data_IF_297981494418
#
_entry.id   IF_297981494418
#
_cell.length_a   1.000
_cell.length_b   1.000
_cell.length_c   1.000
_cell.angle_alpha   90.00
_cell.angle_beta   90.00
_cell.angle_gamma   90.00
#
_symmetry.space_group_name_H-M   'P 1'
#
loop_
_entity.id
_entity.type
_entity.pdbx_description
1 polymer ?
#
# COMPACT_ATOMS: atom_id res chain seq x y z
N UNK A 1 29.47 17.09 -19.48
CA UNK A 1 28.51 17.58 -18.23
C UNK A 1 28.68 16.26 -17.00
N UNK A 2 28.98 16.31 -15.73
CA UNK A 2 28.94 15.38 -15.04
C UNK A 2 27.89 15.01 -14.19
N UNK A 3 27.83 13.40 -13.70
CA UNK A 3 27.10 13.03 -12.64
C UNK A 3 27.83 12.39 -12.37
N UNK A 4 27.32 11.84 -10.85
CA UNK A 4 28.02 11.35 -9.57
C UNK A 4 26.84 10.17 -9.42
N UNK A 5 27.66 9.17 -9.19
CA UNK A 5 27.06 7.93 -8.66
C UNK A 5 27.64 7.28 -6.99
N UNK A 6 26.96 7.30 -6.02
CA UNK A 6 27.56 6.76 -4.72
C UNK A 6 26.44 5.72 -4.05
N UNK A 7 27.23 4.44 -4.20
CA UNK A 7 26.90 3.26 -3.67
C UNK A 7 27.85 3.30 -1.89
N UNK A 8 26.50 4.02 -0.92
CA UNK A 8 27.16 4.33 0.24
C UNK A 8 27.01 3.29 1.13
N UNK A 9 28.03 2.63 1.77
CA UNK A 9 28.20 1.39 3.17
C UNK A 9 28.62 1.64 3.96
N UNK A 10 29.00 0.59 4.80
CA UNK A 10 29.84 0.90 6.10
C UNK A 10 31.63 1.49 5.75
N UNK A 11 32.50 1.56 6.92
CA UNK A 11 33.34 2.42 7.03
C UNK A 11 34.12 2.41 5.68
N UNK A 12 34.46 1.00 5.31
CA UNK A 12 35.94 1.06 4.04
C UNK A 12 34.70 0.40 2.86
N UNK A 13 33.37 0.51 2.63
CA UNK A 13 33.07 -0.76 1.14
C UNK A 13 31.92 0.70 0.50
N UNK A 14 32.21 1.66 0.55
CA UNK A 14 31.74 2.83 -0.51
C UNK A 14 31.91 2.68 -1.93
N UNK A 15 31.58 2.95 -2.78
CA UNK A 15 31.43 2.88 -4.27
C UNK A 15 31.14 4.32 -4.75
N UNK A 16 31.88 4.89 -6.11
CA UNK A 16 31.94 6.14 -6.67
C UNK A 16 31.83 5.73 -7.91
N UNK A 17 30.73 6.42 -8.98
CA UNK A 17 31.09 6.58 -9.97
C UNK A 17 31.00 7.88 -11.12
N UNK A 18 32.04 8.25 -11.89
CA UNK A 18 31.64 9.55 -12.44
C UNK A 18 31.13 9.45 -13.95
N UNK A 19 30.40 9.85 -14.09
CA UNK A 19 29.72 9.86 -15.75
C UNK A 19 29.70 10.97 -16.27
N UNK A 20 30.11 11.03 -17.42
CA UNK A 20 30.19 12.25 -18.82
C UNK A 20 29.25 11.87 -19.23
N UNK A 21 28.59 13.36 -20.14
CA UNK A 21 27.63 12.78 -20.93
C UNK A 21 28.27 14.72 -21.78
N UNK A 22 27.98 13.84 -22.98
CA UNK A 22 28.57 14.90 -24.79
C UNK A 22 27.42 14.49 -25.50
N UNK A 23 26.30 15.66 -25.43
CA UNK A 23 25.41 15.64 -26.28
C UNK A 23 24.56 14.04 -26.95
N UNK A 24 25.27 13.35 -27.40
CA UNK A 24 24.82 11.91 -27.52
C UNK A 24 25.13 10.93 -26.57
N UNK A 25 26.66 11.19 -26.09
CA UNK A 25 27.39 9.97 -25.66
C UNK A 25 27.43 10.34 -24.19
N UNK A 26 27.07 8.50 -23.76
CA UNK A 26 27.66 8.74 -22.22
C UNK A 26 28.79 7.55 -22.52
N UNK A 27 29.81 8.00 -21.25
CA UNK A 27 30.98 7.52 -21.08
C UNK A 27 31.66 7.47 -19.47
N UNK A 28 32.15 6.51 -19.12
CA UNK A 28 32.84 6.92 -17.60
C UNK A 28 34.18 7.64 -17.92
N UNK A 29 33.78 9.06 -16.97
CA UNK A 29 35.03 9.87 -17.35
C UNK A 29 36.32 8.70 -16.04
N UNK A 30 35.78 8.79 -14.94
CA UNK A 30 36.53 7.33 -14.06
C UNK A 30 35.81 6.09 -14.26
N UNK A 31 36.41 5.01 -14.05
CA UNK A 31 35.71 3.88 -13.85
C UNK A 31 35.23 3.35 -12.48
N UNK A 32 33.92 2.79 -12.17
CA UNK A 32 33.85 2.84 -10.68
C UNK A 32 34.94 2.34 -9.69
N UNK A 33 35.13 2.99 -9.11
CA UNK A 33 36.49 3.07 -7.69
C UNK A 33 35.48 3.15 -6.01
N UNK A 34 36.09 2.05 -5.47
CA UNK A 34 35.85 2.03 -4.02
C UNK A 34 36.52 3.17 -2.86
N UNK A 35 36.55 3.80 -2.28
CA UNK A 35 36.41 4.87 -1.02
C UNK A 35 37.22 4.16 -0.24
N UNK A 36 37.94 4.83 0.17
CA UNK A 36 38.33 4.34 2.10
C UNK A 36 37.88 5.30 2.76
N UNK A 37 37.45 7.01 2.59
CA UNK A 37 37.09 8.23 3.29
C UNK A 37 35.74 8.63 2.45
N UNK A 38 35.10 8.69 3.16
CA UNK A 38 33.88 10.18 2.96
C UNK A 38 34.59 11.49 2.43
N UNK A 39 36.02 11.70 3.10
CA UNK A 39 36.17 13.26 2.19
C UNK A 39 36.95 13.21 0.93
N UNK A 40 36.92 11.89 0.17
CA UNK A 40 37.32 11.59 -0.91
C UNK A 40 36.46 12.13 -2.00
N UNK A 41 35.14 12.24 -1.68
CA UNK A 41 33.54 12.50 -2.14
C UNK A 41 34.05 14.06 -2.41
N UNK A 42 34.11 14.53 -0.66
CA UNK A 42 34.12 15.84 -0.85
C UNK A 42 35.55 16.52 -1.78
N UNK A 43 36.45 16.09 -1.59
CA UNK A 43 38.12 16.63 -2.51
C UNK A 43 37.49 16.56 -3.88
N UNK A 44 36.82 15.26 -3.91
CA UNK A 44 35.99 15.11 -5.67
C UNK A 44 35.45 16.15 -6.15
N UNK A 45 34.13 16.26 -5.32
CA UNK A 45 33.31 17.54 -5.48
C UNK A 45 33.88 18.61 -5.61
N UNK A 46 34.69 19.10 -4.86
CA UNK A 46 35.30 20.26 -4.44
C UNK A 46 36.05 20.90 -5.86
N UNK A 47 36.85 19.87 -6.70
CA UNK A 47 37.20 19.83 -7.96
C UNK A 47 36.67 19.85 -9.13
N UNK A 48 35.58 19.41 -9.28
CA UNK A 48 35.15 18.92 -10.27
C UNK A 48 32.97 19.88 -10.29
N UNK A 49 32.62 20.34 -10.96
CA UNK A 49 31.21 20.78 -10.77
C UNK A 49 30.59 19.50 -11.45
N UNK A 50 29.72 18.61 -10.82
CA UNK A 50 28.64 17.93 -10.86
C UNK A 50 27.25 18.58 -11.02
N UNK A 51 26.68 18.04 -12.31
CA UNK A 51 25.63 18.53 -12.24
C UNK A 51 24.39 17.70 -11.40
N UNK A 52 24.11 16.18 -10.88
CA UNK A 52 23.21 15.91 -10.23
C UNK A 52 24.06 14.59 -9.39
N UNK A 53 24.27 14.04 -8.26
CA UNK A 53 24.09 12.82 -7.80
C UNK A 53 23.12 12.33 -7.63
N UNK A 54 23.11 10.78 -7.30
CA UNK A 54 22.42 9.89 -7.13
C UNK A 54 23.20 9.17 -6.19
N UNK A 55 22.47 8.72 -4.61
CA UNK A 55 23.18 7.83 -3.25
C UNK A 55 22.29 6.90 -2.97
N UNK A 56 23.10 5.90 -3.22
CA UNK A 56 21.83 4.33 -2.35
C UNK A 56 22.09 4.40 -0.83
N UNK A 57 21.33 5.43 -0.53
CA UNK A 57 21.01 5.29 0.54
C UNK A 57 19.86 6.30 1.27
N UNK A 58 18.95 6.15 2.06
CA UNK A 58 17.73 6.98 3.00
C UNK A 58 18.48 8.03 3.15
N UNK A 59 18.03 9.53 2.24
CA UNK A 59 18.68 10.81 2.26
C UNK A 59 17.47 11.50 3.17
N UNK A 60 16.37 11.09 3.07
CA UNK A 60 14.82 11.45 3.62
C UNK A 60 14.72 10.83 5.44
N UNK A 61 14.47 11.54 6.22
CA UNK A 61 13.75 11.10 7.45
C UNK A 61 12.44 11.83 8.01
N UNK A 62 11.30 11.00 8.36
CA UNK A 62 10.53 11.79 9.47
C UNK A 62 10.57 12.13 10.81
N UNK A 63 10.02 12.79 11.44
CA UNK A 63 10.16 13.09 13.08
C UNK A 63 9.64 12.29 13.63
N UNK A 64 8.86 10.85 13.07
CA UNK A 64 8.47 9.63 13.49
C UNK A 64 9.22 9.18 13.55
N UNK A 65 9.33 7.82 15.04
CA UNK A 65 9.82 7.03 15.14
C UNK A 65 9.50 5.49 14.52
N UNK A 66 8.43 5.50 13.26
CA UNK A 66 8.72 4.59 12.55
C UNK A 66 9.51 3.66 11.85
N UNK A 67 8.96 2.57 11.75
CA UNK A 67 9.81 1.56 11.49
C UNK A 67 10.79 1.80 10.28
N UNK A 68 9.61 2.04 9.34
CA UNK A 68 9.89 2.59 7.60
C UNK A 68 9.14 3.79 6.80
N UNK A 69 10.25 4.28 6.08
CA UNK A 69 9.22 5.45 5.20
C UNK A 69 7.88 4.95 4.26
N UNK A 70 7.22 5.65 4.19
CA UNK A 70 6.32 5.61 3.47
C UNK A 70 6.96 4.91 1.87
N UNK A 71 8.02 5.39 1.50
CA UNK A 71 8.81 5.92 -0.01
C UNK A 71 9.49 4.18 0.32
N UNK A 72 9.68 3.77 1.20
CA UNK A 72 10.42 2.38 1.62
C UNK A 72 9.54 1.43 0.99
N UNK A 73 7.98 1.68 1.77
CA UNK A 73 6.82 0.76 1.67
C UNK A 73 5.99 0.63 0.44
N UNK A 74 6.13 1.91 -0.50
CA UNK A 74 5.58 1.61 -1.61
C UNK A 74 6.62 1.26 -2.70
N UNK A 75 7.66 1.27 -2.14
CA UNK A 75 9.39 0.38 -3.24
C UNK A 75 8.86 -0.90 -2.85
N UNK A 76 8.54 -1.47 -1.76
CA UNK A 76 8.63 -3.32 -1.38
C UNK A 76 7.05 -3.67 -2.23
N UNK A 77 6.24 -2.79 -2.05
CA UNK A 77 5.23 -3.40 -2.84
C UNK A 77 5.48 -3.28 -4.01
N UNK A 78 6.09 -2.73 -5.06
CA UNK A 78 6.17 -2.88 -6.33
C UNK A 78 7.17 -3.62 -6.67
N UNK A 79 8.48 -4.13 -5.52
CA UNK A 79 9.38 -5.43 -5.39
C UNK A 79 8.24 -6.82 -5.50
N UNK A 80 7.04 -6.60 -4.89
CA UNK A 80 6.51 -8.11 -4.75
C UNK A 80 7.58 -8.91 -3.78
N UNK A 81 7.44 -10.17 -4.32
CA UNK A 81 8.71 -10.85 -3.88
C UNK A 81 9.80 -10.23 -3.62
N UNK A 82 10.06 -9.53 -3.99
CA UNK A 82 11.85 -9.28 -3.78
C UNK A 82 12.26 -7.65 -2.65
N UNK A 83 10.70 -7.77 -1.92
CA UNK A 83 10.15 -6.84 -0.75
C UNK A 83 11.48 -6.60 -0.33
N UNK A 84 12.08 -7.77 0.26
CA UNK A 84 13.74 -7.82 1.62
C UNK A 84 14.78 -6.98 1.02
N UNK A 85 14.75 -6.73 -0.20
CA UNK A 85 15.81 -5.87 -0.89
C UNK A 85 15.69 -4.14 0.21
N UNK A 86 14.74 -3.89 -0.08
CA UNK A 86 14.64 -3.04 0.99
C UNK A 86 15.04 -2.80 2.70
N UNK A 87 15.39 -2.02 2.61
CA UNK A 87 15.55 -2.65 4.60
C UNK A 87 15.58 -1.37 5.01
N UNK A 88 15.01 -1.51 6.01
CA UNK A 88 14.49 0.12 6.98
C UNK A 88 15.72 0.83 7.81
N UNK A 89 15.71 2.30 7.69
CA UNK A 89 16.26 3.06 8.14
C UNK A 89 16.84 2.33 9.19
N UNK A 90 16.37 2.22 10.14
CA UNK A 90 16.20 1.96 11.64
C UNK A 90 17.58 0.07 11.81
N UNK A 91 17.39 -0.28 10.65
CA UNK A 91 17.93 -1.48 10.45
C UNK A 91 19.74 -1.59 10.00
N UNK A 92 19.39 -0.24 8.93
CA UNK A 92 20.91 -0.06 8.30
C UNK A 92 21.71 1.09 9.45
N UNK A 93 21.07 1.60 10.54
CA UNK A 93 21.98 2.84 10.96
C UNK A 93 22.65 3.60 10.68
N UNK A 94 23.72 2.93 10.54
CA UNK A 94 25.54 3.92 10.33
C UNK A 94 25.03 4.10 8.87
N UNK A 95 24.46 3.72 7.63
CA UNK A 95 24.43 3.83 5.94
C UNK A 95 24.10 5.15 6.32
N UNK A 96 22.42 5.41 6.93
CA UNK A 96 22.03 6.77 6.92
C UNK A 96 22.35 7.99 7.28
N UNK A 97 22.92 7.74 8.70
CA UNK A 97 23.58 8.33 9.33
C UNK A 97 24.96 9.09 8.28
N UNK A 98 25.69 7.80 7.77
CA UNK A 98 26.70 8.72 7.13
C UNK A 98 26.34 9.17 5.67
N UNK A 99 25.20 8.76 5.37
CA UNK A 99 24.60 9.13 3.82
C UNK A 99 23.94 11.05 3.94
N UNK A 100 23.63 11.47 5.31
CA UNK A 100 23.30 12.60 5.36
C UNK A 100 24.18 13.75 5.49
N UNK A 101 25.40 12.79 6.39
CA UNK A 101 26.61 13.56 6.53
C UNK A 101 27.45 14.19 5.39
N UNK A 102 27.45 13.28 4.44
CA UNK A 102 28.07 13.24 3.14
C UNK A 102 27.01 14.29 2.50
N UNK A 103 26.27 14.09 2.74
CA UNK A 103 25.22 14.89 1.98
C UNK A 103 25.10 16.65 2.27
N UNK A 104 25.72 17.12 4.15
CA UNK A 104 25.81 17.96 4.39
C UNK A 104 27.25 18.59 3.57
N UNK A 105 27.89 17.83 3.53
CA UNK A 105 28.86 18.43 3.37
C UNK A 105 29.29 18.58 1.65
N UNK A 106 28.64 18.27 0.46
CA UNK A 106 28.50 17.87 -0.88
C UNK A 106 27.54 18.75 -1.65
N UNK A 107 26.61 18.84 -0.09
CA UNK A 107 25.13 20.05 -1.40
C UNK A 107 25.83 21.26 -1.79
N UNK A 108 26.91 22.10 -1.15
CA UNK A 108 27.37 23.32 -2.01
C UNK A 108 28.03 22.99 -3.08
N UNK A 109 28.09 21.68 -3.27
CA UNK A 109 29.06 21.72 -4.99
C UNK A 109 28.48 20.99 -5.27
N UNK A 110 27.67 20.32 -5.35
CA UNK A 110 26.27 19.64 -6.62
C UNK A 110 25.01 20.33 -6.68
N UNK A 111 24.70 19.95 -8.18
CA UNK A 111 23.71 21.09 -8.46
C UNK A 111 22.63 20.56 -8.38
N UNK A 112 22.17 19.20 -7.89
CA UNK A 112 21.06 18.24 -7.14
C UNK A 112 21.65 17.12 -6.95
N UNK A 113 20.81 16.70 -5.52
CA UNK A 113 21.14 15.38 -4.72
C UNK A 113 19.87 14.69 -5.27
N UNK A 114 19.90 13.20 -4.97
CA UNK A 114 18.83 12.17 -5.10
C UNK A 114 19.12 10.72 -4.53
N UNK A 115 17.94 10.64 -3.76
CA UNK A 115 18.00 9.31 -3.15
C UNK A 115 17.72 8.29 -4.06
N UNK A 116 18.37 6.99 -4.23
CA UNK A 116 17.92 6.17 -5.53
C UNK A 116 18.46 4.75 -4.92
N UNK A 117 17.43 3.69 -5.25
CA UNK A 117 17.64 2.27 -5.03
C UNK A 117 18.53 1.10 -6.37
N UNK A 118 19.55 1.01 -6.44
CA UNK A 118 20.08 0.79 -7.91
C UNK A 118 19.89 -0.51 -8.38
N UNK A 119 19.42 -1.60 -7.41
CA UNK A 119 19.24 -3.23 -7.16
C UNK A 119 17.80 -3.00 -7.74
N UNK A 120 17.02 -1.69 -7.36
CA UNK A 120 15.52 -1.56 -7.46
C UNK A 120 15.29 -1.54 -8.84
N UNK A 121 15.95 -0.45 -9.34
CA UNK A 121 16.11 0.27 -10.96
C UNK A 121 16.49 -0.80 -11.61
N UNK A 122 17.49 -1.60 -11.14
CA UNK A 122 18.39 -2.73 -12.69
C UNK A 122 17.49 -3.69 -13.01
N UNK A 123 16.03 -3.85 -11.31
CA UNK A 123 15.09 -4.79 -11.78
C UNK A 123 13.87 -4.27 -12.75
N UNK A 124 13.77 -3.19 -12.46
CA UNK A 124 12.27 -2.19 -13.82
C UNK A 124 13.35 -2.30 -14.82
N UNK A 125 14.39 -2.18 -14.78
CA UNK A 125 14.84 -1.76 -16.63
C UNK A 125 15.64 -2.67 -17.31
N UNK A 126 15.31 -3.79 -16.65
CA UNK A 126 15.83 -5.56 -17.20
C UNK A 126 14.83 -6.24 -16.79
N UNK A 127 13.24 -5.65 -16.90
CA UNK A 127 12.09 -6.86 -17.27
C UNK A 127 12.22 -7.43 -16.08
N UNK A 128 12.75 -7.43 -14.43
CA UNK A 128 12.70 -8.22 -13.55
C UNK A 128 13.43 -9.57 -13.91
N UNK A 129 14.30 -9.18 -14.20
CA UNK A 129 15.46 -10.16 -14.32
C UNK A 129 16.16 -11.06 -13.20
N UNK A 130 15.61 -12.32 -12.98
CA UNK A 130 15.97 -13.36 -11.71
C UNK A 130 17.29 -13.43 -11.37
N UNK A 131 18.42 -13.22 -12.26
CA UNK A 131 19.95 -12.65 -11.90
C UNK A 131 20.19 -11.97 -10.99
N UNK A 132 19.01 -10.74 -10.91
CA UNK A 132 19.08 -9.53 -9.60
C UNK A 132 19.24 -10.62 -8.19
N UNK A 133 18.66 -11.80 -8.02
CA UNK A 133 18.72 -12.40 -6.42
C UNK A 133 19.99 -12.30 -5.90
N UNK A 134 21.05 -13.03 -7.51
CA UNK A 134 22.35 -13.51 -7.25
C UNK A 134 23.35 -13.02 -7.32
N UNK A 135 23.26 -11.48 -7.75
CA UNK A 135 24.35 -11.00 -8.48
C UNK A 135 25.41 -10.71 -7.28
N UNK A 136 25.10 -9.89 -5.98
CA UNK A 136 26.21 -9.81 -4.70
C UNK A 136 26.66 -10.86 -4.44
N UNK A 137 26.23 -12.61 -5.00
CA UNK A 137 26.54 -12.98 -4.03
C UNK A 137 27.52 -14.30 -5.25
N UNK A 138 27.26 -14.22 -6.91
CA UNK A 138 27.80 -14.70 -7.64
C UNK A 138 28.06 -13.85 -8.53
N UNK A 139 29.94 -14.36 -8.55
CA UNK A 139 30.83 -13.23 -9.74
C UNK A 139 30.52 -13.95 -11.32
N UNK A 140 30.28 -14.90 -11.70
CA UNK A 140 29.11 -15.28 -12.79
C UNK A 140 27.90 -14.84 -12.42
N UNK A 141 27.05 -14.34 -11.71
CA UNK A 141 25.55 -13.53 -12.07
C UNK A 141 25.99 -11.83 -12.53
N UNK A 142 27.12 -11.63 -11.58
CA UNK A 142 27.45 -10.57 -11.65
C UNK A 142 27.77 -10.20 -13.15
N UNK A 143 28.93 -10.96 -13.69
CA UNK A 143 29.28 -10.75 -15.02
C UNK A 143 27.96 -10.56 -15.99
N UNK A 144 27.24 -11.85 -16.01
CA UNK A 144 26.22 -11.65 -16.95
C UNK A 144 25.30 -10.65 -16.42
N UNK A 145 25.09 -10.21 -15.76
CA UNK A 145 24.22 -8.74 -15.53
C UNK A 145 24.58 -7.49 -15.87
N UNK A 146 26.09 -7.41 -15.74
CA UNK A 146 27.19 -6.37 -16.33
C UNK A 146 26.75 -6.16 -17.69
N UNK A 147 26.93 -7.32 -18.46
CA UNK A 147 26.57 -7.52 -20.16
C UNK A 147 25.53 -7.40 -20.37
N UNK A 148 24.06 -7.58 -19.52
CA UNK A 148 22.34 -7.76 -20.12
C UNK A 148 22.92 -5.63 -19.94
N UNK A 149 23.24 -5.61 -18.93
CA UNK A 149 22.72 -4.26 -18.10
C UNK A 149 23.47 -3.26 -19.92
N UNK A 150 24.78 -3.36 -20.26
CA UNK A 150 25.22 -2.51 -20.35
C UNK A 150 25.14 -2.68 -22.19
N UNK A 151 23.99 -3.75 -22.84
CA UNK A 151 22.86 -3.88 -23.60
C UNK A 151 21.90 -3.57 -24.20
N UNK A 152 21.30 -3.49 -22.99
CA UNK A 152 20.35 -2.73 -23.23
C UNK A 152 19.66 -1.27 -22.66
N UNK A 153 20.91 -0.54 -21.89
CA UNK A 153 21.21 0.87 -21.35
C UNK A 153 20.81 1.77 -22.53
N UNK A 154 21.74 1.19 -23.94
CA UNK A 154 21.55 2.48 -25.49
C UNK A 154 20.33 2.20 -25.64
N UNK A 155 19.87 1.16 -25.29
CA UNK A 155 18.50 0.95 -26.12
C UNK A 155 16.92 1.77 -25.34
N UNK A 156 17.31 1.60 -24.23
CA UNK A 156 16.38 2.41 -22.94
C UNK A 156 16.64 3.72 -23.05
N UNK A 157 17.72 4.33 -23.19
CA UNK A 157 18.11 5.24 -23.16
C UNK A 157 18.10 6.13 -24.82
N UNK A 158 18.27 5.49 -25.65
CA UNK A 158 18.54 6.23 -26.95
C UNK A 158 19.50 6.96 -27.15
N UNK A 159 20.75 6.25 -26.30
CA UNK A 159 22.17 7.52 -26.24
C UNK A 159 23.48 6.14 -26.85
N UNK A 160 24.71 6.78 -27.11
CA UNK A 160 25.49 6.01 -27.26
C UNK A 160 26.32 5.97 -25.92
N UNK A 161 26.57 4.54 -25.90
CA UNK A 161 27.10 3.63 -24.39
C UNK A 161 28.56 3.42 -24.41
N UNK A 162 29.95 4.17 -24.46
CA UNK A 162 31.32 3.82 -24.51
C UNK A 162 31.61 3.32 -22.97
N UNK A 163 31.22 2.42 -22.82
CA UNK A 163 31.83 1.99 -21.23
C UNK A 163 31.77 0.62 -21.49
N UNK A 164 33.25 -0.23 -21.36
CA UNK A 164 33.96 -1.60 -21.35
C UNK A 164 33.16 -2.12 -19.93
N UNK A 165 32.59 -3.39 -20.05
CA UNK A 165 32.25 -3.96 -18.86
C UNK A 165 33.21 -4.50 -17.73
N UNK A 166 34.24 -4.59 -18.53
CA UNK A 166 35.69 -4.60 -17.76
C UNK A 166 35.95 -3.58 -16.31
N UNK A 167 35.73 -2.39 -16.97
CA UNK A 167 35.55 -1.77 -15.80
C UNK A 167 34.26 -1.86 -14.29
N UNK A 168 33.91 -2.50 -14.16
CA UNK A 168 32.58 -2.97 -13.57
C UNK A 168 32.85 -3.95 -12.79
N UNK A 169 33.85 -3.93 -11.75
CA UNK A 169 34.68 -5.04 -11.11
C UNK A 169 34.11 -5.66 -9.77
N UNK A 170 32.76 -5.05 -9.24
CA UNK A 170 32.04 -5.80 -8.58
C UNK A 170 30.75 -5.45 -8.28
N UNK A 171 29.90 -5.82 -7.38
CA UNK A 171 28.53 -5.27 -7.17
C UNK A 171 28.33 -4.08 -6.73
N UNK A 172 28.84 -3.48 -6.22
CA UNK A 172 29.06 -2.00 -5.48
C UNK A 172 29.54 -0.86 -6.67
N UNK A 173 30.18 -1.45 -7.23
CA UNK A 173 30.83 -1.45 -8.47
C UNK A 173 29.34 -0.35 -9.52
N UNK A 174 28.49 -1.93 -9.71
CA UNK A 174 27.78 -1.73 -10.53
C UNK A 174 27.07 -0.95 -9.80
N UNK A 175 26.41 -0.96 -8.23
CA UNK A 175 25.23 -0.24 -8.12
C UNK A 175 25.76 1.49 -7.42
N UNK A 176 26.95 1.93 -7.70
CA UNK A 176 27.35 3.51 -8.08
C UNK A 176 27.41 3.29 -9.61
N UNK A 177 27.64 2.50 -9.94
CA UNK A 177 27.31 3.30 -11.90
C UNK A 177 25.49 3.30 -12.09
N UNK A 178 24.89 2.39 -11.36
CA UNK A 178 23.41 2.75 -11.61
C UNK A 178 22.66 3.91 -10.93
N UNK A 179 23.88 4.53 -9.87
CA UNK A 179 23.39 5.59 -9.44
C UNK A 179 23.95 6.41 -10.02
N UNK A 180 24.92 6.58 -11.18
CA UNK A 180 25.49 7.56 -11.64
C UNK A 180 24.09 7.51 -13.27
N UNK A 181 23.82 7.05 -13.59
CA UNK A 181 22.94 6.84 -14.68
C UNK A 181 21.60 7.38 -13.78
N UNK A 182 20.91 7.25 -12.62
CA UNK A 182 19.53 7.41 -11.99
C UNK A 182 19.94 9.11 -12.14
N UNK A 183 21.29 9.69 -11.74
CA UNK A 183 21.28 10.88 -11.60
C UNK A 183 21.40 11.95 -13.26
N UNK A 184 21.94 11.13 -14.06
CA UNK A 184 21.52 11.55 -15.30
C UNK A 184 20.10 11.45 -15.48
N UNK A 185 19.37 10.72 -15.97
CA UNK A 185 17.80 10.34 -16.13
C UNK A 185 17.38 11.03 -15.52
N UNK A 186 17.63 11.72 -14.18
CA UNK A 186 16.83 12.76 -13.46
C UNK A 186 16.90 14.13 -14.20
N UNK A 187 17.92 14.26 -14.91
CA UNK A 187 17.96 15.39 -15.83
C UNK A 187 17.65 15.66 -17.03
N UNK A 188 18.04 14.45 -17.84
CA UNK A 188 17.68 14.23 -19.15
C UNK A 188 16.64 13.33 -19.50
N UNK A 189 15.83 12.80 -18.68
CA UNK A 189 14.95 11.62 -18.95
C UNK A 189 13.79 11.20 -18.38
N UNK A 190 13.22 12.32 -17.32
CA UNK A 190 12.85 12.02 -15.93
C UNK A 190 11.68 11.45 -15.93
N UNK A 191 11.27 10.80 -17.40
CA UNK A 191 9.66 10.04 -17.66
C UNK A 191 10.07 8.82 -17.66
N UNK A 192 11.52 8.54 -17.66
CA UNK A 192 11.79 7.38 -17.26
C UNK A 192 12.20 7.07 -16.00
N UNK A 193 11.97 7.81 -15.02
CA UNK A 193 11.71 7.86 -13.92
C UNK A 193 10.85 7.51 -12.92
N UNK A 194 10.61 7.05 -11.49
CA UNK A 194 9.60 6.82 -11.03
C UNK A 194 9.77 7.53 -9.56
N UNK A 195 9.13 8.52 -9.28
CA UNK A 195 9.13 9.22 -7.80
C UNK A 195 8.18 8.63 -6.84
N UNK A 196 9.06 7.96 -5.44
CA UNK A 196 8.54 7.40 -4.26
C UNK A 196 7.71 8.70 -4.16
N UNK A 197 6.36 8.14 -3.24
CA UNK A 197 5.77 9.14 -2.17
C UNK A 197 6.77 9.65 -1.37
N UNK A 198 6.51 10.47 -0.78
CA UNK A 198 6.64 10.86 0.09
C UNK A 198 5.97 11.50 1.43
N UNK A 199 6.64 11.44 3.30
CA UNK A 199 5.55 11.83 3.94
C UNK A 199 5.43 13.36 4.10
N UNK A 200 4.67 14.01 4.96
CA UNK A 200 4.38 15.19 5.29
C UNK A 200 5.55 15.26 6.26
N UNK A 201 5.80 16.79 6.62
CA UNK A 201 7.15 16.81 7.74
C UNK A 201 8.47 16.18 7.57
N UNK A 202 8.77 15.89 6.46
CA UNK A 202 10.17 15.25 6.25
C UNK A 202 11.19 16.32 6.46
N UNK A 203 12.37 15.48 7.22
CA UNK A 203 13.62 16.32 7.11
C UNK A 203 14.57 15.52 6.22
N UNK A 204 15.54 16.01 5.53
CA UNK A 204 16.70 15.78 5.21
C UNK A 204 16.92 16.34 3.62
N UNK A 205 17.35 15.87 2.45
CA UNK A 205 17.76 16.07 1.10
C UNK A 205 17.46 15.36 0.34
N UNK A 206 17.03 15.50 -0.81
CA UNK A 206 16.66 14.41 -1.80
C UNK A 206 15.36 13.98 -2.42
N UNK A 207 14.90 14.66 -3.69
CA UNK A 207 13.71 13.18 -3.84
C UNK A 207 14.08 11.64 -3.65
N UNK A 208 13.16 10.75 -3.53
CA UNK A 208 13.81 9.16 -3.87
C UNK A 208 13.14 8.76 -5.28
N UNK A 209 13.72 8.63 -6.41
CA UNK A 209 13.35 8.06 -7.32
C UNK A 209 14.44 6.46 -7.78
N UNK A 210 13.27 6.07 -8.48
CA UNK A 210 14.08 4.52 -9.27
C UNK A 210 13.77 4.56 -10.87
N UNK A 211 14.20 3.45 -11.13
CA UNK A 211 13.74 2.94 -12.71
C UNK A 211 12.13 3.18 -12.76
N UNK A 212 11.65 3.72 -14.05
CA UNK A 212 9.62 3.64 -13.70
C UNK A 212 9.46 2.21 -13.88
N UNK A 213 8.69 1.74 -13.36
CA UNK A 213 8.16 0.19 -13.39
C UNK A 213 7.27 0.14 -14.84
N UNK A 214 7.19 -0.69 -15.81
CA UNK A 214 6.32 -0.98 -16.88
C UNK A 214 4.76 -1.60 -15.85
N UNK A 215 4.64 -1.72 -14.88
CA UNK A 215 3.48 -2.27 -14.41
C UNK A 215 2.62 -1.87 -13.62
N UNK A 216 3.00 -0.18 -13.60
CA UNK A 216 1.98 0.88 -13.30
C UNK A 216 0.83 0.67 -13.81
N UNK A 217 -0.22 -0.04 -13.65
CA UNK A 217 -1.33 0.14 -14.39
C UNK A 217 -2.37 1.48 -13.38
N UNK A 218 -2.93 2.63 -14.14
CA UNK A 218 -3.79 3.36 -13.61
C UNK A 218 -4.29 3.15 -12.55
N UNK A 219 -4.76 3.41 -11.14
CA UNK A 219 -5.74 3.76 -10.20
C UNK A 219 -7.72 3.67 -10.82
N UNK A 220 -8.30 2.80 -10.30
CA UNK A 220 -9.28 2.76 -10.74
C UNK A 220 -9.60 4.20 -9.77
N UNK A 221 -10.44 5.19 -9.75
CA UNK A 221 -10.53 6.20 -9.79
C UNK A 221 -11.97 6.28 -8.32
N UNK A 222 -11.42 5.75 -7.04
CA UNK A 222 -12.05 5.82 -6.84
C UNK A 222 -12.75 6.58 -5.88
N UNK A 223 -13.76 6.77 -5.10
CA UNK A 223 -14.35 8.15 -4.02
C UNK A 223 -13.56 8.21 -2.57
N UNK A 224 -13.18 7.15 -1.90
CA UNK A 224 -12.51 6.82 -0.83
C UNK A 224 -10.97 6.33 -1.11
N UNK A 225 -10.11 6.60 0.38
CA UNK A 225 -8.77 5.84 0.72
C UNK A 225 -9.32 3.83 1.01
N UNK A 226 -9.12 3.08 0.50
CA UNK A 226 -9.15 1.77 0.93
C UNK A 226 -8.63 1.38 1.83
N UNK A 227 -9.15 0.71 2.92
CA UNK A 227 -8.57 0.26 4.33
C UNK A 227 -8.30 1.78 5.22
N UNK A 228 -9.03 3.04 5.16
CA UNK A 228 -9.23 3.69 5.83
C UNK A 228 -9.75 3.33 7.37
N UNK A 229 -9.74 4.39 8.60
CA UNK A 229 -10.36 4.23 9.91
C UNK A 229 -11.42 3.69 9.82
N UNK A 230 -12.66 3.87 8.38
CA UNK A 230 -13.96 3.73 8.79
C UNK A 230 -14.13 2.07 7.83
N UNK A 231 -13.02 1.77 6.98
CA UNK A 231 -12.96 0.14 6.72
C UNK A 231 -12.31 -0.96 7.99
N UNK A 232 -11.55 0.09 8.89
CA UNK A 232 -11.13 -1.01 9.48
C UNK A 232 -12.27 -1.17 10.48
N UNK A 233 -13.16 -0.26 10.97
CA UNK A 233 -13.73 -0.25 11.96
C UNK A 233 -14.74 -1.74 11.53
N UNK A 234 -15.37 -0.98 10.25
CA UNK A 234 -16.37 -2.17 9.22
C UNK A 234 -16.04 -3.48 9.27
N UNK A 235 -14.70 -3.71 8.70
CA UNK A 235 -14.50 -5.11 8.42
C UNK A 235 -13.85 -5.88 9.59
N UNK A 236 -13.50 -5.30 10.64
CA UNK A 236 -13.00 -5.72 12.19
C UNK A 236 -14.27 -6.61 12.73
N UNK A 237 -15.54 -5.73 12.64
CA UNK A 237 -17.04 -5.96 13.50
C UNK A 237 -17.73 -6.62 12.17
N UNK A 238 -17.38 -7.01 11.26
CA UNK A 238 -17.90 -7.96 9.98
C UNK A 238 -17.65 -9.30 10.47
N UNK A 239 -15.70 -9.28 10.43
CA UNK A 239 -15.23 -10.88 10.79
C UNK A 239 -15.41 -10.90 11.81
N UNK A 240 -15.55 -10.06 13.04
CA UNK A 240 -15.98 -11.17 14.74
C UNK A 240 -17.72 -11.64 14.12
N UNK A 241 -18.68 -10.97 13.84
CA UNK A 241 -20.08 -11.26 13.30
C UNK A 241 -20.05 -12.31 12.92
N UNK A 242 -19.52 -12.66 11.92
CA UNK A 242 -19.34 -13.82 10.45
C UNK A 242 -18.80 -14.63 11.26
N UNK A 243 -17.53 -14.79 11.84
CA UNK A 243 -16.94 -15.41 13.07
C UNK A 243 -17.72 -16.22 14.54
N UNK A 244 -18.17 -15.80 14.64
CA UNK A 244 -19.37 -15.67 15.69
C UNK A 244 -20.86 -16.56 15.41
N UNK A 245 -21.32 -16.16 14.24
CA UNK A 245 -22.58 -16.99 13.39
C UNK A 245 -22.27 -18.44 12.72
N UNK A 246 -20.80 -18.38 12.29
CA UNK A 246 -20.60 -19.40 11.75
C UNK A 246 -20.66 -20.66 12.73
N UNK A 247 -20.70 -20.26 14.19
CA UNK A 247 -20.52 -21.72 15.51
C UNK A 247 -21.91 -21.55 15.06
N UNK A 248 -23.60 -21.09 14.84
CA UNK A 248 -24.72 -21.40 14.85
C UNK A 248 -25.12 -22.36 13.27
N UNK A 249 -24.38 -21.74 12.32
CA UNK A 249 -24.80 -22.30 11.21
C UNK A 249 -24.34 -22.84 10.58
N UNK A 250 -24.76 -24.30 9.58
CA UNK A 250 -24.33 -25.51 9.17
C UNK A 250 -23.84 -25.03 7.74
N UNK A 251 -25.00 -24.28 7.07
CA UNK A 251 -24.49 -23.78 5.38
C UNK A 251 -24.79 -21.85 5.83
N UNK A 252 -23.48 -20.92 5.51
CA UNK A 252 -23.62 -20.05 6.10
C UNK A 252 -24.23 -19.32 4.72
N UNK A 253 -25.62 -18.44 4.75
CA UNK A 253 -25.74 -17.54 3.96
C UNK A 253 -25.93 -15.91 4.28
N UNK A 254 -24.60 -15.36 3.39
CA UNK A 254 -24.60 -13.50 3.75
C UNK A 254 -24.82 -13.31 2.15
N UNK A 255 -25.47 -12.19 2.61
CA UNK A 255 -25.62 -10.85 1.45
C UNK A 255 -24.72 -9.84 1.62
N UNK A 256 -24.25 -9.04 0.82
CA UNK A 256 -23.54 -7.83 0.68
C UNK A 256 -23.89 -7.21 -0.70
N UNK A 257 -24.67 -5.71 -0.26
CA UNK A 257 -25.70 -5.47 -1.06
C UNK A 257 -25.05 -3.55 -1.31
N UNK A 258 -23.87 -3.49 -1.01
CA UNK A 258 -22.74 -2.02 -1.44
C UNK A 258 -21.39 -2.76 -0.97
N UNK A 259 -21.10 -3.81 -1.58
CA UNK A 259 -20.11 -4.72 -2.35
C UNK A 259 -18.61 -3.92 -2.31
N UNK A 260 -19.28 -3.19 -3.74
CA UNK A 260 -18.18 -2.67 -4.41
C UNK A 260 -16.88 -4.01 -5.33
N UNK A 261 -15.97 -3.42 -4.86
CA UNK A 261 -15.28 -4.22 -5.38
C UNK A 261 -14.42 -5.48 -5.08
N UNK A 262 -14.21 -6.57 -5.80
CA UNK A 262 -13.89 -7.65 -4.23
C UNK A 262 -11.96 -7.38 -3.69
N UNK A 263 -11.51 -6.64 -4.87
CA UNK A 263 -10.27 -6.24 -4.44
C UNK A 263 -10.09 -4.77 -5.17
N UNK A 264 -9.15 -3.83 -3.90
CA UNK A 264 -9.15 -2.39 -4.35
C UNK A 264 -7.51 -2.37 -4.30
N UNK A 265 -7.13 -1.35 -5.16
CA UNK A 265 -5.81 -0.74 -4.56
C UNK A 265 -5.80 -0.29 -3.48
N UNK A 266 -4.58 -0.20 -2.55
CA UNK A 266 -4.50 0.65 -1.38
C UNK A 266 -3.03 1.39 -1.47
N UNK A 267 -3.00 2.53 -0.60
CA UNK A 267 -1.42 3.71 -0.69
C UNK A 267 -1.04 2.78 0.18
N UNK A 268 0.54 2.74 0.06
CA UNK A 268 1.12 2.86 1.23
C UNK A 268 1.51 3.52 2.45
N UNK A 269 0.58 3.98 2.80
CA UNK A 269 0.56 4.98 3.97
C UNK A 269 -0.78 4.44 4.50
N UNK A 270 -1.35 3.61 4.28
CA UNK A 270 -2.34 2.53 4.72
C UNK A 270 -1.87 1.12 5.36
N UNK A 271 -0.99 0.80 4.41
CA UNK A 271 -0.06 -0.52 4.71
C UNK A 271 0.57 -0.11 5.98
N UNK A 272 1.29 0.82 6.00
CA UNK A 272 2.41 0.95 7.52
C UNK A 272 1.12 1.55 8.29
N UNK A 273 -0.06 1.74 8.59
CA UNK A 273 -1.43 2.25 9.33
C UNK A 273 -1.06 0.37 9.52
N UNK A 274 -1.95 -0.48 8.93
CA UNK A 274 -1.67 -1.90 9.20
C UNK A 274 -0.96 -2.61 10.09
N UNK A 275 0.41 -2.35 9.70
CA UNK A 275 1.92 -3.04 10.32
C UNK A 275 2.03 -2.09 11.40
N UNK A 276 2.01 -0.96 11.71
CA UNK A 276 2.31 -0.53 12.68
C UNK A 276 0.95 -0.26 13.81
N UNK A 277 -0.06 0.12 13.44
CA UNK A 277 -1.29 0.01 14.53
C UNK A 277 -1.98 -0.91 14.44
N UNK A 278 -2.38 -1.58 13.48
CA UNK A 278 -3.54 -2.59 13.47
C UNK A 278 -3.12 -3.95 13.25
N UNK A 279 -1.70 -4.11 13.82
CA UNK A 279 -0.79 -5.90 13.43
C UNK A 279 -1.86 -6.85 14.55
N UNK A 280 -2.39 -6.22 15.26
CA UNK A 280 -3.16 -7.26 16.38
C UNK A 280 -4.81 -7.69 15.94
N UNK A 281 -5.46 -7.18 15.08
CA UNK A 281 -6.50 -7.11 14.36
C UNK A 281 -6.54 -8.47 14.02
N UNK A 282 -7.70 -9.19 14.04
CA UNK A 282 -8.05 -10.26 13.12
C UNK A 282 -8.13 -10.04 11.79
N UNK A 283 -8.43 -8.70 11.45
CA UNK A 283 -8.33 -8.25 9.95
C UNK A 283 -7.34 -7.68 9.76
N UNK A 284 -5.73 -7.21 10.06
CA UNK A 284 -4.87 -7.17 9.73
C UNK A 284 -4.16 -8.91 9.15
N UNK A 285 -4.56 -9.81 9.56
CA UNK A 285 -4.19 -11.31 9.05
C UNK A 285 -4.61 -11.58 8.15
N UNK A 286 -6.35 -10.78 7.79
CA UNK A 286 -6.97 -11.53 6.55
C UNK A 286 -6.18 -10.68 5.76
N UNK A 287 -6.12 -9.23 5.58
CA UNK A 287 -5.42 -8.32 4.76
C UNK A 287 -3.94 -8.71 4.22
N UNK A 288 -3.12 -9.06 5.00
CA UNK A 288 -1.75 -10.03 5.10
C UNK A 288 -1.26 -9.88 3.69
N UNK A 289 -2.01 -10.44 2.99
CA UNK A 289 -1.69 -11.22 1.34
C UNK A 289 -1.53 -9.80 0.86
N UNK A 290 -2.94 -9.18 0.45
CA UNK A 290 -3.43 -8.10 0.16
C UNK A 290 -2.55 -6.65 0.06
N UNK A 291 -2.08 -6.91 1.76
CA UNK A 291 -1.24 -5.65 1.91
C UNK A 291 -0.21 -5.44 1.01
N UNK A 292 0.56 -6.77 0.98
CA UNK A 292 1.59 -7.34 0.39
C UNK A 292 2.04 -6.63 -0.99
N UNK A 293 0.66 -6.63 -2.03
CA UNK A 293 0.43 -6.14 -3.56
C UNK A 293 0.05 -5.24 -3.36
N UNK A 294 0.21 -4.40 -2.28
CA UNK A 294 -0.90 -2.85 -2.39
C UNK A 294 -2.35 -2.62 -2.29
N UNK A 295 -2.59 -3.92 -2.18
CA UNK A 295 -3.96 -4.11 -2.47
C UNK A 295 -4.81 -4.47 -0.85
N UNK A 296 -6.35 -4.29 -1.24
CA UNK A 296 -7.34 -4.80 0.00
C UNK A 296 -8.34 -5.18 -0.45
N UNK A 297 -8.44 -6.39 0.46
CA UNK A 297 -10.27 -7.12 0.03
C UNK A 297 -11.58 -6.37 0.47
N UNK A 298 -12.60 -6.58 0.02
CA UNK A 298 -13.48 -5.89 0.47
C UNK A 298 -13.93 -6.77 1.14
N UNK A 299 -15.29 -6.46 1.27
CA UNK A 299 -16.37 -7.32 2.45
C UNK A 299 -17.19 -8.48 1.86
N UNK A 300 -17.47 -8.81 1.25
CA UNK A 300 -17.65 -10.11 0.87
C UNK A 300 -16.99 -11.06 0.02
N UNK A 301 -15.30 -10.73 -0.25
CA UNK A 301 -14.40 -11.23 -0.49
C UNK A 301 -13.75 -11.75 0.69
N UNK A 302 -13.78 -11.23 1.77
CA UNK A 302 -13.38 -11.68 3.12
C UNK A 302 -14.08 -12.72 4.03
N UNK A 303 -15.25 -12.53 3.54
CA UNK A 303 -16.45 -13.81 4.18
C UNK A 303 -16.60 -14.45 3.36
N UNK A 304 -16.27 -14.73 1.58
CA UNK A 304 -15.67 -15.86 1.62
C UNK A 304 -14.39 -16.33 1.88
N UNK A 305 -13.35 -15.94 2.10
CA UNK A 305 -12.28 -16.44 2.80
C UNK A 305 -11.81 -16.98 4.05
N UNK A 306 -13.31 -15.95 4.85
CA UNK A 306 -13.17 -16.88 6.26
C UNK A 306 -14.36 -18.12 6.36
N UNK A 307 -14.83 -18.35 5.34
CA UNK A 307 -15.97 -19.44 5.56
C UNK A 307 -15.21 -20.47 4.71
N UNK A 308 -14.24 -20.42 3.39
CA UNK A 308 -13.50 -21.38 3.22
C UNK A 308 -12.01 -21.95 4.17
N UNK A 309 -11.54 -20.95 4.86
CA UNK A 309 -10.38 -21.14 5.79
C UNK A 309 -11.08 -22.11 6.90
N UNK A 310 -12.74 -22.15 7.24
CA UNK A 310 -13.06 -22.55 8.18
C UNK A 310 -13.96 -23.94 7.86
N UNK A 311 -13.84 -23.80 6.17
CA UNK A 311 -14.36 -25.20 6.12
C UNK A 311 -15.78 -25.37 5.82
N UNK A 312 -15.99 -24.22 5.97
CA UNK A 312 -17.79 -23.96 6.54
C UNK A 312 -18.40 -23.81 4.68
N UNK A 313 -19.56 -24.81 4.59
CA UNK A 313 -20.69 -24.28 3.45
C UNK A 313 -21.25 -22.85 3.35
N UNK A 314 -21.47 -22.32 2.33
CA UNK A 314 -21.81 -20.90 2.03
C UNK A 314 -22.73 -20.58 0.83
N UNK A 315 -23.14 -19.95 0.93
CA UNK A 315 -23.77 -18.72 -0.06
C UNK A 315 -23.32 -17.28 -0.18
N UNK A 316 -22.68 -16.87 -0.63
CA UNK A 316 -22.77 -14.89 -1.21
C UNK A 316 -23.72 -14.99 -2.10
N UNK A 317 -24.66 -13.64 -1.73
CA UNK A 317 -25.66 -13.14 -2.50
C UNK A 317 -24.58 -11.72 -2.35
N UNK A 318 -24.69 -11.25 -3.74
CA UNK A 318 -24.12 -9.44 -3.87
C UNK A 318 -24.65 -8.71 -4.72
N UNK A 319 -24.77 -7.55 -4.95
CA UNK A 319 -25.31 -6.07 -5.55
C UNK A 319 -24.49 -4.86 -5.35
N UNK A 320 -24.35 -4.50 -6.59
CA UNK A 320 -23.85 -2.73 -6.69
C UNK A 320 -24.15 -2.14 -7.73
N UNK A 321 -24.66 -0.49 -7.30
CA UNK A 321 -24.92 0.44 -8.40
C UNK A 321 -24.04 0.27 -9.45
N UNK A 322 -22.56 0.23 -9.21
CA UNK A 322 -22.22 -0.12 -10.28
C UNK A 322 -21.60 -1.51 -10.76
N UNK A 323 -22.06 -1.47 -11.98
CA UNK A 323 -21.88 -2.74 -13.12
C UNK A 323 -20.52 -3.05 -13.32
N UNK A 324 -19.39 -2.25 -12.53
CA UNK A 324 -18.02 -2.88 -12.91
C UNK A 324 -17.88 -4.07 -11.76
N UNK A 325 -18.29 -3.32 -10.03
CA UNK A 325 -18.18 -4.30 -9.22
C UNK A 325 -19.11 -5.62 -9.33
N UNK A 326 -19.93 -5.55 -10.05
CA UNK A 326 -20.99 -6.41 -10.12
C UNK A 326 -20.16 -7.60 -11.20
N UNK A 327 -19.77 -7.03 -12.32
CA UNK A 327 -19.26 -8.09 -13.33
C UNK A 327 -17.97 -8.63 -12.72
N UNK A 328 -17.29 -7.82 -11.42
CA UNK A 328 -15.92 -8.96 -11.11
C UNK A 328 -16.27 -9.33 -10.22
N UNK A 329 -17.19 -9.62 -9.23
CA UNK A 329 -17.54 -10.57 -8.24
C UNK A 329 -18.43 -11.63 -9.18
N UNK A 330 -19.28 -11.44 -10.35
CA UNK A 330 -19.63 -12.53 -11.04
C UNK A 330 -18.83 -13.34 -11.86
N UNK A 331 -17.40 -12.64 -12.03
CA UNK A 331 -16.29 -13.50 -12.77
C UNK A 331 -15.71 -14.51 -11.35
N UNK A 332 -15.83 -13.89 -9.93
CA UNK A 332 -15.13 -14.48 -8.95
C UNK A 332 -15.95 -15.74 -8.36
N UNK A 333 -16.87 -15.26 -8.29
CA UNK A 333 -18.35 -16.55 -7.67
C UNK A 333 -18.66 -17.23 -8.55
N UNK A 334 -18.58 -17.04 -9.98
CA UNK A 334 -18.86 -17.92 -10.88
C UNK A 334 -20.71 -17.95 -10.54
N UNK A 335 -21.41 -16.81 -10.14
CA UNK A 335 -22.73 -16.66 -10.06
C UNK A 335 -23.64 -15.43 -10.35
N UNK A 336 -24.38 -15.08 -10.82
CA UNK A 336 -25.12 -14.11 -11.00
C UNK A 336 -25.30 -13.09 -9.75
N UNK A 337 -25.31 -11.51 -10.00
CA UNK A 337 -25.92 -11.01 -8.70
C UNK A 337 -27.07 -10.77 -8.88
N UNK A 338 -27.45 -10.63 -7.58
CA UNK A 338 -29.48 -10.26 -7.07
C UNK A 338 -29.58 -9.64 -8.12
N UNK A 339 -30.99 -10.05 -8.37
CA UNK A 339 -31.99 -8.80 -9.21
C UNK A 339 -32.60 -8.31 -8.50
N UNK A 340 -32.34 -7.24 -8.39
CA UNK A 340 -32.82 -5.99 -7.23
C UNK A 340 -32.32 -4.51 -7.92
N UNK A 341 -33.02 -3.74 -7.78
CA UNK A 341 -32.86 -2.31 -8.49
C UNK A 341 -32.12 -1.36 -7.19
N UNK A 342 -31.99 -1.64 -5.67
CA UNK A 342 -31.64 -0.80 -4.70
C UNK A 342 -30.75 -1.64 -3.74
N UNK A 343 -29.98 -1.53 -3.12
CA UNK A 343 -29.12 -2.41 -2.39
C UNK A 343 -29.95 -2.66 -1.49
N UNK A 344 -30.83 -1.75 -0.64
CA UNK A 344 -32.15 -1.76 0.30
C UNK A 344 -33.39 -2.83 -0.05
N UNK A 345 -33.55 -2.94 -1.36
CA UNK A 345 -34.26 -3.70 -1.51
C UNK A 345 -33.96 -5.56 -1.19
N UNK A 346 -33.08 -5.70 -0.54
CA UNK A 346 -32.59 -6.61 -0.12
C UNK A 346 -33.36 -6.98 1.28
N UNK A 347 -33.94 -6.30 1.89
CA UNK A 347 -34.67 -6.23 3.32
C UNK A 347 -36.27 -6.45 3.37
N UNK A 348 -36.55 -6.31 1.87
CA UNK A 348 -37.58 -6.78 1.62
C UNK A 348 -38.39 -7.83 1.18
N UNK A 349 -37.03 -8.41 1.04
CA UNK A 349 -37.05 -10.14 0.08
C UNK A 349 -37.18 -11.13 1.06
N UNK A 350 -38.58 -12.18 1.03
CA UNK A 350 -38.44 -13.37 1.49
C UNK A 350 -37.40 -14.09 1.76
N UNK A 351 -36.42 -14.58 1.33
CA UNK A 351 -35.55 -15.10 1.70
C UNK A 351 -34.74 -14.98 3.23
N UNK A 352 -34.23 -15.70 4.15
CA UNK A 352 -33.69 -15.63 5.37
C UNK A 352 -32.21 -15.94 4.83
N UNK A 353 -31.62 -14.52 5.80
CA UNK A 353 -30.37 -14.61 5.66
C UNK A 353 -29.60 -15.14 7.10
N UNK A 354 -28.44 -15.35 7.05
CA UNK A 354 -27.74 -15.41 8.47
C UNK A 354 -27.35 -14.45 8.59
N UNK A 355 -26.81 -13.41 7.50
CA UNK A 355 -26.16 -11.98 7.84
C UNK A 355 -26.19 -11.30 6.37
N UNK A 356 -26.82 -10.57 6.63
CA UNK A 356 -27.11 -9.02 5.47
C UNK A 356 -26.06 -7.86 5.87
N UNK A 357 -25.37 -7.65 5.22
CA UNK A 357 -24.06 -6.22 5.24
C UNK A 357 -25.03 -4.93 4.33
N UNK A 358 -24.71 -4.19 5.33
CA UNK A 358 -25.36 -3.11 4.25
C UNK A 358 -24.12 -2.19 4.64
N UNK A 359 -23.77 -1.36 3.31
CA UNK A 359 -22.42 -0.34 3.66
C UNK A 359 -22.86 0.85 2.39
N UNK A 360 -24.21 1.89 3.10
CA UNK A 360 -24.41 2.87 1.94
C UNK A 360 -23.32 4.00 2.41
N UNK A 361 -23.21 4.82 1.31
CA UNK A 361 -23.18 5.88 1.32
C UNK A 361 -23.54 6.80 2.06
N UNK A 362 -23.01 8.11 2.08
CA UNK A 362 -23.92 9.60 2.53
C UNK A 362 -25.53 9.85 2.46
N UNK A 363 -26.08 9.21 1.51
CA UNK A 363 -27.41 9.41 0.96
C UNK A 363 -28.37 8.36 1.81
N UNK A 364 -27.50 7.61 2.80
CA UNK A 364 -28.29 7.16 3.78
C UNK A 364 -29.25 7.76 4.53
N UNK A 365 -28.57 8.87 4.92
CA UNK A 365 -29.53 9.88 5.71
C UNK A 365 -30.41 10.86 5.65
N UNK A 366 -31.12 10.78 3.90
CA UNK A 366 -32.40 11.18 3.73
C UNK A 366 -33.20 10.40 3.70
N UNK A 367 -32.97 8.77 3.90
CA UNK A 367 -33.90 7.87 3.85
C UNK A 367 -33.92 7.03 5.08
N UNK A 368 -32.77 7.24 6.00
CA UNK A 368 -32.36 6.49 7.48
C UNK A 368 -33.62 5.61 7.86
N UNK A 369 -34.80 6.64 8.75
CA UNK A 369 -35.81 5.75 9.13
C UNK A 369 -36.90 4.91 8.30
N UNK A 370 -37.02 5.20 6.92
CA UNK A 370 -37.65 3.85 6.20
C UNK A 370 -36.96 2.36 6.20
N UNK A 371 -35.49 3.00 5.97
CA UNK A 371 -34.65 1.98 6.16
C UNK A 371 -34.50 0.73 7.28
N UNK A 372 -34.35 1.46 8.58
CA UNK A 372 -34.65 1.02 9.59
C UNK A 372 -35.90 0.49 10.08
N UNK A 373 -36.86 0.88 9.49
CA UNK A 373 -37.99 -0.07 9.56
C UNK A 373 -38.01 -1.65 8.62
N UNK A 374 -37.49 -1.08 7.83
CA UNK A 374 -37.57 -2.28 7.16
C UNK A 374 -36.16 -3.03 7.67
N UNK A 375 -35.14 -2.84 8.51
CA UNK A 375 -34.10 -3.79 9.09
C UNK A 375 -34.93 -4.08 10.71
N UNK A 376 -35.70 -3.24 11.10
CA UNK A 376 -36.49 -4.04 11.97
C UNK A 376 -37.79 -5.32 11.53
N UNK A 377 -38.10 -4.79 11.09
CA UNK A 377 -39.00 -6.08 10.31
C UNK A 377 -38.07 -7.17 9.81
N UNK A 378 -36.93 -7.00 9.26
CA UNK A 378 -36.34 -8.08 8.41
C UNK A 378 -35.09 -8.84 9.49
N UNK A 379 -35.50 -8.32 10.68
CA UNK A 379 -34.00 -8.59 11.87
C UNK A 379 -35.19 -10.12 12.61
N UNK A 380 -36.26 -10.32 11.83
CA UNK A 380 -37.17 -11.13 12.57
C UNK A 380 -36.81 -12.61 11.91
N UNK A 381 -36.01 -12.88 11.11
CA UNK A 381 -35.59 -13.76 9.94
C UNK A 381 -34.23 -13.63 9.71
N UNK A 382 -33.29 -12.34 9.37
CA UNK A 382 -32.30 -12.56 9.78
C UNK A 382 -31.42 -11.49 10.38
N UNK A 383 -29.98 -11.55 10.67
CA UNK A 383 -29.25 -10.55 11.05
C UNK A 383 -28.68 -9.91 10.46
N UNK A 384 -28.28 -8.29 10.58
CA UNK A 384 -28.23 -6.98 9.71
C UNK A 384 -26.88 -6.48 10.54
N UNK A 385 -26.22 -6.30 9.67
CA UNK A 385 -25.00 -5.27 9.97
C UNK A 385 -25.27 -4.17 9.52
N UNK A 386 -24.89 -2.80 9.70
CA UNK A 386 -25.25 -1.44 9.39
C UNK A 386 -24.24 -0.87 9.77
N UNK A 387 -23.01 -0.55 8.28
CA UNK A 387 -22.15 0.87 8.54
C UNK A 387 -22.74 2.03 7.99
N UNK A 388 -22.29 3.07 8.45
CA UNK A 388 -22.90 4.51 8.69
C UNK A 388 -21.65 5.39 9.12
N UNK A 389 -21.20 6.18 7.52
CA UNK A 389 -20.32 7.43 8.02
C UNK A 389 -21.18 8.89 8.20
N UNK A 390 -21.30 9.31 9.64
CA UNK A 390 -21.73 10.17 9.72
C UNK A 390 -20.72 11.74 10.07
N UNK A 391 -21.37 12.70 9.47
CA UNK A 391 -20.51 14.52 9.75
C UNK A 391 -20.89 14.84 11.51
N UNK A 392 -20.04 15.31 12.15
CA UNK A 392 -20.31 15.82 13.28
C UNK A 392 -21.73 16.98 13.94
N UNK A 393 -22.09 17.40 12.83
CA UNK A 393 -23.31 18.35 12.40
C UNK A 393 -24.61 17.71 11.88
N UNK A 394 -23.80 15.88 12.13
CA UNK A 394 -25.29 15.64 11.55
C UNK A 394 -26.14 14.70 12.31
N UNK A 395 -27.99 15.67 12.26
CA UNK A 395 -28.69 15.38 13.54
C UNK A 395 -29.72 14.64 13.64
N UNK A 396 -29.46 13.46 12.13
CA UNK A 396 -30.35 12.53 11.77
C UNK A 396 -29.44 11.33 12.62
N UNK A 397 -28.32 11.14 12.55
CA UNK A 397 -27.11 10.10 13.49
C UNK A 397 -28.08 10.52 15.08
N UNK A 398 -28.29 11.17 15.52
CA UNK A 398 -28.67 11.11 17.06
C UNK A 398 -29.90 10.78 17.32
N UNK A 399 -31.11 11.43 16.46
CA UNK A 399 -32.45 10.93 15.92
C UNK A 399 -32.63 9.69 16.33
N UNK A 400 -31.39 8.97 14.84
CA UNK A 400 -31.76 7.38 14.65
C UNK A 400 -31.13 6.38 16.14
N UNK A 401 -30.52 7.25 16.94
CA UNK A 401 -29.90 6.41 18.25
C UNK A 401 -31.04 6.70 19.22
N UNK A 402 -32.27 7.90 19.36
CA UNK A 402 -32.79 8.11 20.35
C UNK A 402 -33.97 7.26 19.14
N UNK A 403 -34.47 7.21 18.32
CA UNK A 403 -35.65 6.47 18.26
C UNK A 403 -35.43 4.58 17.87
N UNK A 404 -34.23 4.29 18.07
CA UNK A 404 -34.18 2.75 18.34
C UNK A 404 -33.73 2.27 20.07
N UNK A 405 -33.88 3.59 20.80
CA UNK A 405 -34.09 3.53 22.13
C UNK A 405 -35.38 3.15 22.47
N UNK A 406 -36.36 4.05 22.02
CA UNK A 406 -37.87 3.92 22.02
C UNK A 406 -38.07 2.57 21.29
N UNK A 407 -37.89 1.98 20.44
CA UNK A 407 -38.38 0.74 19.68
C UNK A 407 -37.78 -0.56 20.79
N UNK A 408 -37.43 -0.30 22.02
CA UNK A 408 -36.52 -1.17 22.31
C UNK A 408 -36.04 -2.41 21.87
N UNK A 409 -35.71 -2.10 20.79
CA UNK A 409 -35.10 -3.42 19.72
C UNK A 409 -33.81 -3.65 20.52
N UNK A 410 -33.30 -5.09 20.28
CA UNK A 410 -32.19 -5.49 20.50
C UNK A 410 -30.95 -4.87 19.31
N UNK A 411 -30.08 -4.85 19.61
CA UNK A 411 -29.09 -4.59 18.61
C UNK A 411 -27.58 -4.18 19.39
N UNK A 412 -26.45 -3.94 18.80
CA UNK A 412 -25.29 -4.12 19.60
C UNK A 412 -24.52 -2.93 18.50
N UNK A 413 -24.52 -1.30 19.16
CA UNK A 413 -23.68 -0.06 18.62
C UNK A 413 -22.31 0.16 19.02
N UNK A 414 -21.28 0.30 17.94
CA UNK A 414 -20.09 0.87 17.93
C UNK A 414 -19.95 1.63 17.45
N UNK A 415 -19.10 3.16 17.58
CA UNK A 415 -18.78 4.21 17.24
C UNK A 415 -16.78 4.45 17.08
N UNK A 416 -16.81 4.87 16.20
CA UNK A 416 -15.60 5.66 16.09
C UNK A 416 -15.77 7.18 15.62
N UNK A 417 -15.22 7.52 16.70
CA UNK A 417 -15.31 9.21 17.15
C UNK A 417 -14.24 10.37 17.54
N UNK A 418 -12.95 9.12 17.47
CA UNK A 418 -12.02 10.09 17.61
C UNK A 418 -11.21 10.96 16.93
N UNK A 419 -11.14 12.00 17.06
CA UNK A 419 -10.28 12.98 16.47
C UNK A 419 -9.50 13.03 15.50
N UNK A 420 -8.56 12.13 15.52
CA UNK A 420 -7.38 11.57 13.98
C UNK A 420 -8.41 11.12 13.08
N UNK A 421 -9.38 10.07 13.59
CA UNK A 421 -10.47 9.50 12.55
C UNK A 421 -10.78 10.52 11.87
N UNK A 422 -12.01 11.54 12.36
CA UNK A 422 -12.20 13.18 11.65
C UNK A 422 -11.00 13.47 10.90
N UNK A 423 -10.36 13.98 11.25
CA UNK A 423 -9.10 14.25 10.92
C UNK A 423 -8.54 14.35 9.36
N UNK A 424 -8.44 12.75 9.02
CA UNK A 424 -8.14 11.62 8.31
C UNK A 424 -9.04 11.64 7.37
N UNK A 425 -10.20 11.57 7.43
CA UNK A 425 -11.41 10.71 7.24
C UNK A 425 -12.43 11.66 6.68
N UNK A 426 -12.70 13.34 7.46
CA UNK A 426 -13.82 13.82 7.32
C UNK A 426 -14.65 13.18 7.95
N UNK A 427 -15.13 12.36 8.97
CA UNK A 427 -15.99 11.15 8.98
C UNK A 427 -16.07 10.89 10.29
N UNK A 428 -17.17 10.81 11.15
CA UNK A 428 -17.02 9.47 12.17
C UNK A 428 -17.68 8.43 11.49
N UNK A 429 -17.62 7.50 12.31
CA UNK A 429 -18.20 5.93 11.68
C UNK A 429 -19.06 5.35 12.51
N UNK A 430 -19.98 4.72 12.19
CA UNK A 430 -20.74 3.92 13.13
C UNK A 430 -21.14 2.35 12.78
N UNK A 431 -21.22 1.33 13.39
CA UNK A 431 -21.41 0.13 13.26
C UNK A 431 -22.94 -0.25 14.20
N UNK A 432 -23.94 -0.62 13.44
CA UNK A 432 -25.06 -0.93 14.14
C UNK A 432 -25.31 -2.38 13.54
N UNK A 433 -25.30 -3.58 14.43
CA UNK A 433 -25.43 -5.17 14.68
C UNK A 433 -27.07 -5.35 15.05
N UNK A 434 -27.85 -5.51 13.89
CA UNK A 434 -29.29 -6.06 14.76
C UNK A 434 -29.38 -7.86 14.32
N UNK A 435 -29.55 -8.69 15.42
CA UNK A 435 -29.12 -9.77 15.51
C UNK A 435 -30.39 -10.96 15.17
N UNK A 436 -30.58 -11.49 14.27
CA UNK A 436 -32.09 -12.49 14.15
C UNK A 436 -32.75 -12.84 15.60
N UNK A 437 -34.29 -12.45 15.98
CA UNK A 437 -34.82 -12.74 16.55
C UNK A 437 -34.60 -13.38 17.32
N UNK A 438 -34.10 -14.95 16.76
CA UNK A 438 -34.32 -16.56 17.50
C UNK A 438 -33.14 -16.34 18.69
N UNK A 439 -32.22 -15.17 18.11
CA UNK A 439 -30.90 -15.14 19.27
C UNK A 439 -30.99 -14.81 20.63
N UNK A 440 -30.66 -15.50 21.83
CA UNK A 440 -30.53 -15.27 22.88
C UNK A 440 -29.74 -14.01 23.23
N UNK A 441 -30.88 -13.11 24.62
CA UNK A 441 -29.44 -12.00 24.95
C UNK A 441 -28.11 -12.62 25.16
N UNK A 442 -28.13 -13.86 25.98
CA UNK A 442 -26.79 -14.69 26.36
C UNK A 442 -25.90 -14.77 25.39
N UNK A 443 -26.59 -15.41 24.26
CA UNK A 443 -25.62 -15.85 22.95
C UNK A 443 -24.79 -14.61 22.29
N UNK A 444 -25.70 -13.43 22.20
CA UNK A 444 -25.19 -11.70 21.58
C UNK A 444 -24.33 -11.32 22.64
N UNK A 445 -24.53 -11.39 23.99
CA UNK A 445 -23.27 -10.72 24.65
C UNK A 445 -21.59 -11.99 24.65
N UNK A 446 -21.78 -12.85 23.49
CA UNK A 446 -20.70 -13.74 23.33
C UNK A 446 -19.35 -12.88 22.17
N UNK A 447 -20.33 -11.89 21.82
CA UNK A 447 -19.32 -11.20 20.36
C UNK A 447 -18.39 -10.82 20.86
N UNK A 448 -17.05 -10.94 20.18
CA UNK A 448 -16.32 -10.20 20.93
C UNK A 448 -16.64 -8.38 20.55
N UNK A 449 -16.00 -8.06 21.72
CA UNK A 449 -15.87 -6.27 21.31
C UNK A 449 -14.66 -6.05 20.76
N UNK A 450 -14.50 -5.85 19.63
CA UNK A 450 -13.32 -4.53 19.30
C UNK A 450 -13.69 -3.27 19.41
N UNK A 451 -12.27 -3.13 20.26
CA UNK A 451 -11.22 -1.73 20.15
C UNK A 451 -10.58 -1.33 19.11
N UNK A 452 -10.84 -0.10 19.02
CA UNK A 452 -10.02 -0.01 17.44
C UNK A 452 -9.65 1.83 18.46
N UNK A 453 -8.22 1.44 18.42
CA UNK A 453 -7.44 2.85 19.16
C UNK A 453 -7.21 3.66 18.43
#
# INVERSE_FOLDING_TARGET
MLFLGIDIAGAKNSWVCELSWDKKKLFLEIPPYQIAALDEILNLVQKKVFLGCAIDAPLTYSSSTRKWRISDIALRCLLKENKNWVQSPNSMQAVPLRAQQLVSFISPYVGSIIETHPRASLFFMLEKEPLLKKYKTSPNALKILIEKTLAILPKVLNVEIKILPETIVSDGALDAFICAIIAFLYFYMPDKLYRLPLENNLRGIGPFYIFKPSCLEEPLEIKYTPGNYGDVLKQSWLIAIVNWLLKYTKHFHYADTFCGFPIYKTKPEIILSFEERWSYLPLYHLQKSYLKNCQYAGSAWLVKEICEKKKKDYCIDFYDKNKKAILAYERLLNKPALKINDGYDILIQKQPYDLIFLDPYADFWHIWQKVIEKILYKQNNSSILLFIPWKPEEKNYFKLCHFLEEKKTTYIHQSLTSLTCLQETGYFFSIFFFPKSSLSKKEIKTIPSITII
#
